data_IF_064501795962
#
_entry.id   IF_064501795962
#
_cell.length_a   1.000
_cell.length_b   1.000
_cell.length_c   1.000
_cell.angle_alpha   90.00
_cell.angle_beta   90.00
_cell.angle_gamma   90.00
#
_symmetry.space_group_name_H-M   'P 1'
#
loop_
_entity.id
_entity.type
_entity.pdbx_description
1 polymer ?
#
# COMPACT_ATOMS: atom_id res chain seq x y z
N UNK A 1 -82.95 15.68 14.25
CA UNK A 1 -81.78 15.60 15.13
C UNK A 1 -80.57 14.99 14.28
N UNK A 2 -79.93 15.48 13.69
CA UNK A 2 -79.02 15.32 12.32
C UNK A 2 -78.09 14.45 12.73
N UNK A 3 -78.32 13.17 11.25
CA UNK A 3 -77.73 12.18 11.24
C UNK A 3 -76.03 12.47 10.29
N UNK A 4 -75.95 13.90 9.91
CA UNK A 4 -74.87 14.62 9.83
C UNK A 4 -73.91 15.46 11.05
N UNK A 5 -74.31 15.30 12.12
CA UNK A 5 -72.98 15.44 13.22
C UNK A 5 -72.86 13.95 14.01
N UNK A 6 -73.75 12.87 13.45
CA UNK A 6 -73.00 11.73 14.39
C UNK A 6 -71.78 11.51 12.96
N UNK A 7 -72.05 11.91 12.00
CA UNK A 7 -71.18 11.43 10.72
C UNK A 7 -69.77 12.35 11.05
N UNK A 8 -69.74 13.40 10.59
CA UNK A 8 -68.79 14.60 12.30
C UNK A 8 -68.06 14.07 13.05
N UNK A 9 -69.03 13.50 14.03
CA UNK A 9 -68.22 13.40 15.19
C UNK A 9 -67.21 11.81 15.17
N UNK A 10 -67.83 10.75 14.20
CA UNK A 10 -67.15 9.79 14.17
C UNK A 10 -65.97 9.78 13.11
N UNK A 11 -65.85 10.70 12.12
CA UNK A 11 -64.89 11.27 11.23
C UNK A 11 -63.97 11.52 12.27
N UNK A 12 -64.04 12.77 13.23
CA UNK A 12 -62.73 13.18 14.76
C UNK A 12 -62.59 12.23 14.83
N UNK A 13 -63.77 10.96 15.53
CA UNK A 13 -63.04 9.95 16.46
C UNK A 13 -61.46 9.33 15.58
N UNK A 14 -62.13 8.98 14.50
CA UNK A 14 -61.25 7.72 14.02
C UNK A 14 -60.07 8.89 13.26
N UNK A 15 -59.83 10.28 12.84
CA UNK A 15 -58.74 11.10 12.97
C UNK A 15 -57.89 11.27 14.12
N UNK A 16 -58.83 11.31 15.77
CA UNK A 16 -57.79 11.49 16.93
C UNK A 16 -57.33 9.98 17.32
N UNK A 17 -57.70 8.55 16.81
CA UNK A 17 -57.46 7.39 17.03
C UNK A 17 -56.05 7.05 15.83
N UNK A 18 -56.18 7.65 15.02
CA UNK A 18 -55.27 7.33 13.58
C UNK A 18 -53.84 8.35 14.03
N UNK A 19 -53.99 9.40 14.40
CA UNK A 19 -53.06 10.23 14.51
C UNK A 19 -52.08 10.35 16.01
N UNK A 20 -53.69 10.03 16.94
CA UNK A 20 -52.86 9.25 18.47
C UNK A 20 -52.13 8.04 18.20
N UNK A 21 -52.36 7.09 17.69
CA UNK A 21 -51.34 5.68 17.15
C UNK A 21 -50.35 5.93 16.35
N UNK A 22 -50.55 7.38 15.52
CA UNK A 22 -49.63 7.37 15.09
C UNK A 22 -47.93 8.13 16.04
N UNK A 23 -48.39 9.00 16.48
CA UNK A 23 -47.73 9.51 17.75
C UNK A 23 -47.33 8.45 18.70
N UNK A 24 -48.33 7.70 19.12
CA UNK A 24 -47.33 6.47 20.17
C UNK A 24 -46.35 5.64 19.50
N UNK A 25 -46.62 5.45 18.03
CA UNK A 25 -45.72 4.67 17.33
C UNK A 25 -44.31 5.41 17.39
N UNK A 26 -44.35 6.67 16.96
CA UNK A 26 -43.20 7.72 16.87
C UNK A 26 -42.84 7.61 18.07
N UNK A 27 -43.21 8.01 19.21
CA UNK A 27 -42.59 7.94 20.86
C UNK A 27 -42.16 7.09 20.73
N UNK A 28 -42.47 5.21 20.71
CA UNK A 28 -41.93 3.76 20.73
C UNK A 28 -40.70 4.17 20.26
N UNK A 29 -40.40 4.36 19.00
CA UNK A 29 -39.57 4.32 17.66
C UNK A 29 -38.60 5.25 18.53
N UNK A 30 -38.82 6.49 19.20
CA UNK A 30 -37.61 7.65 19.65
C UNK A 30 -37.36 7.06 20.77
N UNK A 31 -37.75 6.27 21.97
CA UNK A 31 -37.31 5.71 22.79
C UNK A 31 -36.52 4.61 22.76
N UNK A 32 -37.07 3.64 21.77
CA UNK A 32 -36.19 2.21 21.20
C UNK A 32 -34.71 2.49 20.82
N UNK A 33 -35.46 4.12 19.79
CA UNK A 33 -33.91 4.41 19.34
C UNK A 33 -32.86 4.97 19.85
N UNK A 34 -33.24 5.70 21.38
CA UNK A 34 -32.63 6.67 22.01
C UNK A 34 -31.74 4.94 22.90
N UNK A 35 -32.55 4.42 22.90
CA UNK A 35 -32.12 2.97 23.70
C UNK A 35 -31.09 2.56 23.24
N UNK A 36 -31.20 2.15 21.77
CA UNK A 36 -30.62 1.49 20.94
C UNK A 36 -28.83 2.10 20.48
N UNK A 37 -28.85 3.67 20.23
CA UNK A 37 -28.43 4.41 20.33
C UNK A 37 -27.16 4.17 21.37
N UNK A 38 -28.03 4.05 22.58
CA UNK A 38 -26.87 4.48 23.68
C UNK A 38 -25.77 2.87 23.83
N UNK A 39 -27.10 1.49 23.33
CA UNK A 39 -26.38 0.23 23.40
C UNK A 39 -25.11 0.18 22.58
N UNK A 40 -25.11 1.23 21.56
CA UNK A 40 -24.09 0.92 20.38
C UNK A 40 -23.08 1.74 21.00
N UNK A 41 -22.95 2.76 21.68
CA UNK A 41 -22.17 3.42 22.22
C UNK A 41 -21.59 3.27 22.82
N UNK A 42 -22.33 2.32 23.92
CA UNK A 42 -21.50 1.33 25.32
C UNK A 42 -20.87 0.38 24.83
N UNK A 43 -21.36 -0.46 23.12
CA UNK A 43 -20.60 -1.51 22.71
C UNK A 43 -19.44 -1.13 22.04
N UNK A 44 -19.78 0.12 21.17
CA UNK A 44 -18.11 0.57 20.63
C UNK A 44 -17.43 1.01 21.69
N UNK A 45 -17.73 1.62 22.99
CA UNK A 45 -16.67 1.98 23.71
C UNK A 45 -16.18 0.96 24.88
N UNK A 46 -16.73 -0.34 24.90
CA UNK A 46 -15.94 -1.06 25.17
C UNK A 46 -15.52 -2.12 24.31
N UNK A 47 -15.75 -2.30 23.26
CA UNK A 47 -14.70 -3.06 22.29
C UNK A 47 -13.62 -2.23 21.66
N UNK A 48 -13.85 -0.82 22.11
CA UNK A 48 -11.93 0.01 21.69
C UNK A 48 -11.35 -0.03 23.33
N UNK A 49 -11.86 0.02 24.47
CA UNK A 49 -10.75 -0.15 25.62
C UNK A 49 -10.42 -1.21 26.03
N UNK A 50 -11.25 -2.18 25.59
CA UNK A 50 -10.76 -4.06 25.87
C UNK A 50 -9.37 -3.73 25.15
N UNK A 51 -9.20 -2.90 23.95
CA UNK A 51 -7.61 -3.34 23.28
C UNK A 51 -6.88 -2.59 23.99
N UNK A 52 -6.88 -1.49 25.08
CA UNK A 52 -5.95 -1.04 25.64
C UNK A 52 -4.66 -0.54 24.91
N UNK A 53 -5.20 -0.14 23.78
CA UNK A 53 -3.93 0.55 22.92
C UNK A 53 -4.67 1.99 22.36
N UNK A 54 -5.90 2.33 22.14
CA UNK A 54 -6.69 3.25 21.77
C UNK A 54 -6.89 4.09 22.52
N UNK A 55 -6.33 5.75 22.28
CA UNK A 55 -6.34 6.38 22.60
C UNK A 55 -8.13 7.07 22.90
N UNK A 56 -8.42 7.53 24.53
CA UNK A 56 -9.56 7.85 24.91
C UNK A 56 -9.91 8.51 23.86
N UNK A 57 -9.77 9.98 23.24
CA UNK A 57 -10.05 11.11 22.49
C UNK A 57 -10.70 10.08 20.91
N UNK A 58 -10.20 8.93 20.84
CA UNK A 58 -10.39 7.87 19.31
C UNK A 58 -12.04 7.62 19.49
N UNK A 59 -11.91 6.64 21.26
CA UNK A 59 -12.97 6.17 21.59
C UNK A 59 -13.79 7.11 21.63
N UNK A 60 -14.01 7.83 22.43
CA UNK A 60 -15.29 8.96 22.62
C UNK A 60 -15.80 9.26 21.06
N UNK A 61 -14.94 9.79 19.80
CA UNK A 61 -15.43 10.29 18.56
C UNK A 61 -15.99 9.22 18.12
N UNK A 62 -15.21 7.73 18.34
CA UNK A 62 -16.09 6.85 17.51
C UNK A 62 -17.13 6.10 18.34
N UNK A 63 -17.44 6.11 19.19
CA UNK A 63 -18.87 5.99 20.02
C UNK A 63 -19.93 6.80 19.62
N UNK A 64 -19.35 8.35 19.70
CA UNK A 64 -20.91 9.60 19.46
C UNK A 64 -20.67 9.74 17.63
N UNK A 65 -19.99 9.13 16.93
CA UNK A 65 -20.45 8.77 15.56
C UNK A 65 -21.13 7.90 15.36
N UNK A 66 -20.76 6.52 16.15
CA UNK A 66 -21.75 5.50 16.11
C UNK A 66 -23.25 5.97 16.70
N UNK A 67 -23.44 6.15 17.49
CA UNK A 67 -24.22 7.08 18.39
C UNK A 67 -25.27 8.17 17.28
N UNK A 68 -24.72 9.00 16.90
CA UNK A 68 -25.71 10.11 16.14
C UNK A 68 -25.59 9.73 15.03
N UNK A 69 -25.41 8.30 13.83
CA UNK A 69 -25.36 7.98 13.13
C UNK A 69 -26.46 7.05 13.43
N UNK A 70 -26.77 6.37 14.35
CA UNK A 70 -28.39 5.59 14.36
C UNK A 70 -29.83 6.99 14.45
N UNK A 71 -28.90 7.66 15.69
CA UNK A 71 -30.19 8.65 15.96
C UNK A 71 -30.90 9.13 14.49
N UNK A 72 -30.06 10.08 13.60
CA UNK A 72 -30.08 10.19 12.15
C UNK A 72 -30.77 9.11 11.53
N UNK A 73 -30.85 8.02 11.43
CA UNK A 73 -31.80 6.89 11.09
C UNK A 73 -33.05 6.68 11.86
N UNK A 74 -33.20 6.44 12.97
CA UNK A 74 -34.13 7.17 14.13
C UNK A 74 -35.44 8.35 13.90
N UNK A 75 -34.34 8.97 13.75
CA UNK A 75 -35.14 10.65 12.95
C UNK A 75 -35.72 10.74 11.71
N UNK A 76 -35.34 9.89 10.52
CA UNK A 76 -35.88 9.96 9.37
C UNK A 76 -36.98 8.79 9.82
N UNK A 77 -36.75 7.61 10.53
CA UNK A 77 -37.89 6.53 10.89
C UNK A 77 -39.17 7.68 11.32
N UNK A 78 -39.15 8.56 12.17
CA UNK A 78 -39.60 9.28 12.87
C UNK A 78 -40.83 10.21 12.33
N UNK A 79 -39.96 10.39 10.93
CA UNK A 79 -40.29 11.42 10.06
C UNK A 79 -41.39 10.82 9.15
N UNK A 80 -40.82 10.03 8.87
CA UNK A 80 -41.61 9.18 8.00
C UNK A 80 -43.44 8.81 8.46
N UNK A 81 -43.50 8.34 10.05
CA UNK A 81 -44.20 8.30 10.73
C UNK A 81 -45.48 9.55 10.53
N UNK A 82 -44.97 10.30 10.25
CA UNK A 82 -45.66 11.61 10.17
C UNK A 82 -45.59 12.18 8.72
N UNK A 83 -45.65 11.56 7.91
CA UNK A 83 -46.16 11.50 6.82
C UNK A 83 -45.05 12.39 5.96
N UNK A 84 -44.12 12.85 6.44
CA UNK A 84 -43.02 13.86 6.04
C UNK A 84 -41.94 13.10 5.01
N UNK A 85 -42.23 13.67 3.43
CA UNK A 85 -41.61 12.81 2.67
C UNK A 85 -39.81 12.95 2.75
N UNK A 86 -39.08 11.90 3.53
CA UNK A 86 -37.84 11.63 3.73
C UNK A 86 -37.44 11.71 2.46
N UNK A 87 -37.21 11.36 1.18
CA UNK A 87 -36.51 11.63 0.35
C UNK A 87 -35.63 12.23 -0.21
N UNK A 88 -35.56 13.39 -0.34
CA UNK A 88 -34.71 14.71 -0.45
C UNK A 88 -33.54 14.50 0.93
N UNK A 89 -33.63 14.16 1.77
CA UNK A 89 -33.26 13.66 3.31
C UNK A 89 -31.93 13.10 2.90
N UNK A 90 -32.91 11.56 2.71
CA UNK A 90 -31.82 10.43 2.29
C UNK A 90 -31.17 10.99 0.83
N UNK A 91 -31.37 11.44 -0.15
CA UNK A 91 -30.61 11.58 -1.32
C UNK A 91 -29.42 12.54 -0.72
N UNK A 92 -29.88 13.56 0.33
CA UNK A 92 -28.85 14.75 1.03
C UNK A 92 -27.85 13.92 1.65
N UNK A 93 -28.00 12.66 2.25
CA UNK A 93 -27.30 12.25 3.24
C UNK A 93 -26.67 11.00 2.11
N UNK A 94 -27.08 10.65 1.10
CA UNK A 94 -26.50 9.59 0.90
C UNK A 94 -25.41 10.41 -0.28
N UNK A 95 -25.58 11.50 -0.70
CA UNK A 95 -24.27 12.69 -1.27
C UNK A 95 -23.37 13.05 -0.08
N UNK A 96 -23.70 13.47 0.88
CA UNK A 96 -22.49 13.78 2.08
C UNK A 96 -22.17 12.35 2.34
N UNK A 97 -22.49 10.98 2.06
CA UNK A 97 -21.96 10.01 2.76
C UNK A 97 -20.86 9.58 1.39
N UNK A 98 -21.14 9.95 0.26
CA UNK A 98 -20.28 9.66 -0.67
C UNK A 98 -19.54 10.78 -0.59
N UNK A 99 -19.63 11.84 -0.63
CA UNK A 99 -18.35 12.78 0.07
C UNK A 99 -17.10 12.83 0.71
N UNK A 100 -17.66 12.40 2.15
CA UNK A 100 -17.10 11.55 2.82
C UNK A 100 -16.29 10.34 3.16
N UNK A 101 -16.56 9.54 1.74
CA UNK A 101 -15.93 8.22 1.49
C UNK A 101 -14.96 8.46 0.50
N UNK A 102 -14.91 9.51 -0.21
CA UNK A 102 -14.07 9.99 -1.20
C UNK A 102 -13.31 10.70 -0.51
N UNK A 103 -13.01 11.51 0.45
CA UNK A 103 -12.14 12.32 1.18
C UNK A 103 -11.67 11.39 2.03
N UNK A 104 -11.83 9.86 2.71
CA UNK A 104 -11.13 8.88 3.42
C UNK A 104 -10.57 8.05 1.99
N UNK A 105 -10.98 8.04 1.11
CA UNK A 105 -10.33 7.11 -0.04
C UNK A 105 -8.88 6.56 0.16
N UNK A 106 -8.03 7.60 0.75
CA UNK A 106 -6.52 7.33 0.61
C UNK A 106 -6.61 6.32 1.63
N UNK A 107 -7.16 6.44 2.64
CA UNK A 107 -6.78 5.92 3.66
C UNK A 107 -7.42 4.87 4.33
N UNK A 108 -9.11 4.34 3.38
CA UNK A 108 -9.19 3.39 3.18
C UNK A 108 -8.47 2.29 2.10
N UNK A 109 -7.95 2.71 1.63
CA UNK A 109 -6.94 2.16 0.77
C UNK A 109 -5.82 1.19 1.13
N UNK A 110 -5.32 2.51 2.17
CA UNK A 110 -4.13 2.15 2.74
C UNK A 110 -4.56 0.50 3.66
N UNK A 111 -5.95 0.55 4.23
CA UNK A 111 -6.61 0.04 5.27
C UNK A 111 -6.55 -1.50 4.56
N UNK A 112 -7.27 -1.34 3.42
CA UNK A 112 -7.59 -2.82 2.38
C UNK A 112 -5.82 -3.08 1.49
N UNK A 113 -4.83 -2.42 1.78
CA UNK A 113 -3.37 -3.09 1.14
C UNK A 113 -2.92 -3.78 2.30
N UNK A 114 -3.00 -2.69 3.79
CA UNK A 114 -2.80 -3.64 4.27
C UNK A 114 -2.98 -5.11 5.23
N UNK A 115 -4.28 -5.20 5.00
CA UNK A 115 -4.96 -6.59 5.14
C UNK A 115 -4.35 -7.12 3.98
N UNK A 116 -4.54 -6.58 2.68
CA UNK A 116 -3.80 -8.05 1.58
C UNK A 116 -2.43 -8.29 2.11
N UNK A 117 -1.68 -7.26 2.47
CA UNK A 117 0.07 -7.55 2.86
C UNK A 117 -0.13 -8.58 3.85
N UNK A 118 -1.10 -8.37 5.23
CA UNK A 118 -1.11 -9.20 6.21
C UNK A 118 -1.92 -11.02 6.07
N UNK A 119 -2.51 -10.96 4.53
CA UNK A 119 -3.11 -11.99 4.51
C UNK A 119 -2.36 -12.88 3.41
N UNK A 120 -1.85 -12.25 2.16
CA UNK A 120 -1.17 -13.09 1.03
C UNK A 120 0.67 -13.24 1.46
N UNK A 121 1.08 -12.17 2.43
CA UNK A 121 2.47 -12.30 2.83
C UNK A 121 3.49 -12.05 2.26
N UNK A 122 4.19 -11.57 1.04
CA UNK A 122 4.84 -11.34 -0.11
C UNK A 122 6.16 -11.11 0.66
N UNK A 123 5.88 -10.57 1.57
CA UNK A 123 6.89 -10.50 3.31
C UNK A 123 6.70 -10.55 4.11
N UNK A 124 7.57 -10.86 5.26
CA UNK A 124 7.44 -11.23 6.57
C UNK A 124 8.45 -10.17 7.40
N UNK A 125 8.07 -9.50 8.59
CA UNK A 125 9.27 -8.97 9.46
C UNK A 125 9.98 -9.30 9.46
N UNK A 126 11.40 -9.11 9.33
CA UNK A 126 12.47 -9.97 9.48
C UNK A 126 13.28 -10.01 7.94
N UNK A 127 12.15 -9.50 7.06
CA UNK A 127 12.93 -9.73 5.93
C UNK A 127 13.35 -8.63 5.00
N UNK A 128 14.12 -8.96 4.40
CA UNK A 128 14.61 -7.66 3.79
C UNK A 128 14.60 -7.35 2.18
N UNK A 129 13.82 -6.20 1.90
CA UNK A 129 13.23 -5.74 0.98
C UNK A 129 13.61 -4.65 0.38
N UNK A 130 12.80 -4.69 -0.59
CA UNK A 130 12.97 -3.20 -1.55
C UNK A 130 11.51 -2.70 -2.39
N UNK A 131 11.19 -2.04 -1.84
CA UNK A 131 9.52 -1.52 -2.02
C UNK A 131 9.24 0.12 -2.30
N UNK A 132 8.67 0.57 -3.74
CA UNK A 132 8.94 2.05 -4.06
C UNK A 132 10.10 2.91 -4.00
N UNK A 133 11.16 1.97 -4.42
CA UNK A 133 12.58 2.22 -4.08
C UNK A 133 13.09 2.68 -2.92
N UNK A 134 12.66 2.01 -2.07
CA UNK A 134 13.16 2.14 -0.89
C UNK A 134 13.95 0.99 -0.04
N UNK A 135 14.33 0.65 0.31
CA UNK A 135 15.21 -0.70 0.74
C UNK A 135 15.62 -1.14 2.24
N UNK A 136 15.23 -2.01 2.73
CA UNK A 136 15.40 -2.01 4.38
C UNK A 136 15.09 -3.26 5.11
N UNK A 137 15.13 -3.26 6.16
CA UNK A 137 14.22 -4.57 6.79
C UNK A 137 13.25 -4.48 7.71
N UNK A 138 12.56 -5.10 7.43
CA UNK A 138 11.00 -5.08 7.71
C UNK A 138 10.51 -5.04 9.39
N UNK A 139 10.56 -3.89 9.98
CA UNK A 139 10.01 -3.81 11.07
C UNK A 139 8.55 -4.13 11.73
N UNK A 140 7.42 -3.46 11.02
CA UNK A 140 6.33 -3.91 11.48
C UNK A 140 5.81 -3.87 10.71
N UNK A 141 4.20 -4.46 10.05
CA UNK A 141 3.15 -3.81 9.28
C UNK A 141 1.99 -3.75 10.09
N UNK A 142 1.61 -2.70 9.77
CA UNK A 142 0.39 -1.90 10.80
C UNK A 142 -0.71 -1.89 9.40
N UNK A 143 -1.95 -1.88 10.35
CA UNK A 143 -3.22 -1.75 9.35
C UNK A 143 -3.21 -0.51 7.93
N UNK A 144 -2.16 0.20 8.39
CA UNK A 144 -1.93 1.70 7.55
C UNK A 144 -0.52 1.80 7.13
N UNK A 145 0.50 1.29 7.82
CA UNK A 145 2.00 1.64 7.24
C UNK A 145 2.44 0.19 7.61
N UNK A 146 3.44 0.07 6.67
CA UNK A 146 4.89 -0.74 7.11
C UNK A 146 5.78 -0.10 7.29
N UNK A 147 6.67 -0.33 8.17
CA UNK A 147 7.70 0.20 8.35
C UNK A 147 9.52 -0.93 8.28
N UNK A 148 10.14 0.46 7.62
CA UNK A 148 11.24 -0.68 7.15
C UNK A 148 12.23 0.34 8.26
N UNK A 149 13.34 -0.44 8.28
CA UNK A 149 14.45 -0.21 8.74
C UNK A 149 16.02 -0.06 7.49
N UNK A 150 16.30 1.06 7.38
CA UNK A 150 17.30 1.20 5.93
C UNK A 150 18.70 0.79 6.57
N UNK A 151 19.76 0.54 5.58
CA UNK A 151 20.41 0.20 6.05
C UNK A 151 21.78 0.78 7.15
N UNK A 152 21.74 2.31 7.32
CA UNK A 152 22.07 3.05 8.43
C UNK A 152 21.03 3.66 9.53
N UNK A 153 20.13 2.26 9.81
CA UNK A 153 19.40 1.89 10.73
C UNK A 153 18.23 3.28 10.75
N UNK A 154 18.06 3.88 9.78
CA UNK A 154 16.65 5.04 9.69
C UNK A 154 15.36 4.36 9.73
N UNK A 155 14.40 4.59 10.18
CA UNK A 155 13.09 4.37 9.82
C UNK A 155 12.93 4.79 8.92
N UNK A 156 11.67 4.20 8.27
CA UNK A 156 10.87 4.41 7.11
C UNK A 156 9.52 3.99 6.59
N UNK A 157 8.85 5.00 7.48
CA UNK A 157 7.34 4.72 7.38
C UNK A 157 6.12 5.29 6.00
N UNK A 158 6.12 3.52 5.13
CA UNK A 158 5.27 3.80 3.95
C UNK A 158 4.18 3.62 4.22
N UNK A 159 3.14 4.15 3.60
CA UNK A 159 1.70 3.57 3.75
C UNK A 159 1.12 2.53 2.76
N UNK A 160 0.76 1.83 3.33
CA UNK A 160 0.38 0.34 2.97
C UNK A 160 -0.18 -0.02 1.59
N UNK A 161 -0.41 1.56 0.84
CA UNK A 161 -1.13 1.51 -0.64
C UNK A 161 -0.42 1.82 -1.16
N UNK A 162 0.76 2.16 -1.49
CA UNK A 162 2.21 2.43 -1.72
C UNK A 162 3.29 1.37 -1.82
N UNK A 163 2.78 0.44 -1.13
CA UNK A 163 3.63 -0.67 -0.71
C UNK A 163 3.10 -1.68 -1.91
N UNK A 164 1.73 -2.27 -1.36
CA UNK A 164 1.31 -2.35 -2.61
C UNK A 164 0.83 -2.86 -4.11
N UNK A 165 0.62 -1.45 -3.79
CA UNK A 165 1.01 -0.92 -5.70
C UNK A 165 2.46 -0.56 -6.64
N UNK A 166 3.76 -0.81 -5.60
CA UNK A 166 4.99 -0.77 -6.02
C UNK A 166 5.46 -2.37 -6.14
N UNK A 167 6.27 -2.61 -7.43
CA UNK A 167 7.20 -3.49 -7.92
C UNK A 167 7.61 -4.10 -6.38
N UNK A 168 7.68 -5.18 -5.74
CA UNK A 168 8.29 -5.97 -4.91
C UNK A 168 9.61 -6.21 -4.95
N UNK A 169 10.81 -6.22 -4.24
CA UNK A 169 11.82 -7.23 -4.17
C UNK A 169 12.52 -7.85 -3.07
N UNK A 170 11.79 -8.78 -2.83
CA UNK A 170 12.34 -9.78 -1.51
C UNK A 170 13.40 -10.63 -1.57
N UNK A 171 14.59 -10.13 -0.65
CA UNK A 171 15.80 -10.54 -0.84
C UNK A 171 15.78 -11.65 0.15
N UNK A 172 14.85 -11.89 0.86
CA UNK A 172 15.03 -13.20 1.98
C UNK A 172 14.43 -14.33 1.45
N UNK A 173 13.36 -14.19 0.91
CA UNK A 173 12.18 -15.56 0.89
C UNK A 173 13.35 -16.91 0.10
N UNK A 174 13.89 -16.81 -0.79
CA UNK A 174 14.84 -17.52 -1.23
C UNK A 174 15.87 -18.75 -0.62
N UNK A 175 16.38 -17.82 0.37
CA UNK A 175 17.26 -17.89 1.32
C UNK A 175 18.64 -18.03 1.02
N UNK A 176 18.71 -18.15 -0.42
CA UNK A 176 20.38 -18.09 -1.25
C UNK A 176 20.30 -17.02 -1.63
N UNK A 177 21.49 -16.30 -2.40
CA UNK A 177 21.94 -15.55 -3.10
C UNK A 177 23.31 -15.26 -3.55
N UNK A 178 23.11 -15.27 -4.75
CA UNK A 178 24.11 -15.44 -5.97
C UNK A 178 25.29 -13.81 -5.45
N UNK A 179 26.03 -14.43 -5.51
CA UNK A 179 27.87 -13.25 -5.10
C UNK A 179 28.30 -13.58 -7.06
N UNK A 180 29.09 -12.21 -6.93
CA UNK A 180 30.07 -12.60 -8.40
C UNK A 180 30.86 -11.56 -7.99
N UNK A 181 32.46 -11.35 -8.14
CA UNK A 181 33.47 -10.57 -8.33
C UNK A 181 34.59 -10.56 -9.28
N UNK A 182 35.20 -9.88 -10.12
CA UNK A 182 36.28 -10.27 -10.75
C UNK A 182 37.71 -9.85 -10.24
N UNK A 183 38.54 -10.54 -10.49
CA UNK A 183 39.62 -10.48 -10.19
C UNK A 183 40.55 -9.67 -11.55
N UNK A 184 41.34 -9.05 -11.53
CA UNK A 184 41.70 -7.93 -12.84
C UNK A 184 43.68 -8.68 -12.46
N UNK A 185 44.28 -9.28 -13.40
CA UNK A 185 45.52 -10.13 -13.61
C UNK A 185 46.07 -9.48 -15.17
N UNK A 186 47.19 -9.71 -14.89
CA UNK A 186 48.34 -9.32 -16.23
C UNK A 186 48.22 -10.74 -16.94
N UNK A 187 48.66 -10.44 -18.00
CA UNK A 187 48.55 -11.60 -19.71
C UNK A 187 49.60 -12.48 -18.92
N UNK A 188 50.61 -12.26 -18.10
CA UNK A 188 51.38 -13.45 -17.82
C UNK A 188 51.35 -13.91 -16.53
N UNK A 189 50.36 -13.47 -15.89
CA UNK A 189 50.05 -14.33 -14.54
C UNK A 189 49.62 -15.81 -14.69
N UNK A 190 49.69 -16.67 -13.99
CA UNK A 190 49.33 -17.77 -13.87
C UNK A 190 47.23 -17.94 -14.00
N UNK A 191 46.80 -17.76 -14.67
CA UNK A 191 45.73 -17.40 -15.34
C UNK A 191 44.56 -18.72 -14.41
N UNK A 192 45.19 -20.14 -14.75
CA UNK A 192 44.27 -20.89 -14.65
C UNK A 192 44.57 -21.33 -13.03
N UNK A 193 45.51 -21.62 -12.45
CA UNK A 193 45.87 -21.34 -10.93
C UNK A 193 45.65 -20.56 -10.16
N UNK A 194 45.07 -19.69 -10.83
CA UNK A 194 44.20 -18.43 -10.20
C UNK A 194 42.98 -19.01 -9.94
N UNK A 195 42.40 -19.33 -10.77
CA UNK A 195 40.98 -20.03 -11.20
C UNK A 195 40.80 -21.41 -10.05
N UNK A 196 41.64 -22.37 -10.79
CA UNK A 196 41.85 -23.38 -9.41
C UNK A 196 41.54 -22.72 -7.72
N UNK A 197 42.52 -22.02 -7.66
CA UNK A 197 42.92 -21.78 -6.13
C UNK A 197 41.47 -21.55 -6.24
N UNK A 198 41.14 -20.30 -6.82
CA UNK A 198 39.58 -19.45 -6.21
C UNK A 198 38.20 -20.32 -6.42
N UNK A 199 38.52 -21.42 -6.93
CA UNK A 199 36.98 -22.47 -6.99
C UNK A 199 37.49 -23.56 -6.05
N UNK A 200 38.54 -23.85 -5.58
CA UNK A 200 39.05 -24.67 -4.16
C UNK A 200 38.43 -23.84 -3.17
N UNK A 201 38.72 -22.57 -2.75
CA UNK A 201 38.36 -21.81 -1.71
C UNK A 201 37.02 -21.98 -1.74
N UNK A 202 36.41 -21.55 -2.67
CA UNK A 202 34.67 -21.35 -2.79
C UNK A 202 34.03 -22.90 -2.46
N UNK A 203 34.50 -23.84 -2.71
CA UNK A 203 34.09 -25.45 -2.56
C UNK A 203 34.22 -26.11 -0.94
N UNK A 204 34.97 -25.19 -0.24
CA UNK A 204 35.69 -25.52 0.79
C UNK A 204 35.13 -24.81 2.00
N UNK A 205 34.34 -23.52 1.48
CA UNK A 205 34.09 -22.28 2.22
C UNK A 205 32.47 -22.76 2.53
N UNK A 206 31.91 -23.09 3.53
CA UNK A 206 31.05 -24.28 4.62
C UNK A 206 29.52 -23.30 4.44
N UNK A 207 29.35 -21.75 3.87
CA UNK A 207 28.68 -20.60 3.22
C UNK A 207 28.12 -21.00 2.03
N UNK A 208 28.94 -21.38 1.10
CA UNK A 208 29.24 -21.67 -0.31
C UNK A 208 27.85 -23.07 -0.67
N UNK A 209 26.75 -22.84 -1.01
CA UNK A 209 26.16 -23.47 -1.29
C UNK A 209 26.23 -24.54 -2.60
N UNK A 210 26.36 -25.98 -2.56
CA UNK A 210 26.99 -27.15 -3.75
C UNK A 210 26.30 -26.96 -4.76
N UNK A 211 24.93 -26.54 -4.66
CA UNK A 211 23.97 -26.54 -5.98
C UNK A 211 23.35 -25.41 -5.74
N UNK A 212 23.20 -24.60 -6.93
CA UNK A 212 24.19 -24.66 -7.82
C UNK A 212 25.62 -24.00 -7.24
N UNK A 213 26.75 -25.05 -7.50
CA UNK A 213 28.53 -24.86 -7.29
C UNK A 213 29.04 -23.61 -7.65
N UNK A 214 29.95 -23.27 -7.43
CA UNK A 214 30.58 -22.51 -7.23
C UNK A 214 31.41 -22.41 -9.19
N UNK A 215 31.62 -21.25 -9.43
CA UNK A 215 31.61 -21.25 -11.25
C UNK A 215 33.15 -19.52 -11.05
N UNK A 216 34.17 -20.26 -12.14
CA UNK A 216 35.37 -19.61 -12.04
C UNK A 216 35.13 -19.39 -13.91
N UNK A 217 35.26 -18.18 -14.50
CA UNK A 217 35.29 -18.02 -16.29
C UNK A 217 36.43 -16.46 -16.02
N UNK A 218 36.56 -16.95 -17.45
CA UNK A 218 37.59 -15.35 -17.72
C UNK A 218 35.88 -14.65 -18.31
N UNK A 219 36.01 -13.35 -17.42
CA UNK A 219 34.76 -12.37 -17.94
C UNK A 219 35.24 -11.61 -19.28
N UNK A 220 36.50 -11.29 -19.32
CA UNK A 220 37.04 -10.18 -20.03
C UNK A 220 38.81 -10.34 -20.44
N UNK A 221 39.04 -10.77 -21.72
CA UNK A 221 40.11 -10.16 -22.17
C UNK A 221 40.83 -9.25 -22.97
N UNK A 222 41.63 -8.56 -22.45
CA UNK A 222 42.07 -7.12 -23.54
C UNK A 222 43.78 -7.73 -23.05
N UNK A 223 44.18 -6.59 -23.64
CA UNK A 223 45.90 -6.62 -24.95
C UNK A 223 46.88 -6.55 -23.42
N UNK A 224 46.37 -5.92 -22.15
CA UNK A 224 47.05 -5.53 -21.17
C UNK A 224 46.70 -6.57 -20.06
N UNK A 225 45.91 -6.67 -19.90
CA UNK A 225 44.85 -7.61 -18.94
C UNK A 225 44.00 -8.63 -19.03
N UNK A 226 44.10 -9.27 -17.84
CA UNK A 226 43.16 -10.26 -18.33
C UNK A 226 41.79 -10.37 -16.57
N UNK A 227 40.53 -10.09 -16.79
CA UNK A 227 39.46 -10.19 -15.63
C UNK A 227 38.63 -11.91 -15.71
N UNK A 228 39.17 -12.47 -14.54
CA UNK A 228 38.20 -13.64 -14.08
C UNK A 228 37.10 -13.61 -13.05
N UNK A 229 35.97 -13.64 -13.70
CA UNK A 229 34.99 -14.04 -13.16
C UNK A 229 34.60 -15.06 -11.91
N UNK A 230 34.18 -14.50 -10.59
CA UNK A 230 33.95 -16.04 -9.89
C UNK A 230 32.55 -15.30 -9.81
N UNK A 231 31.48 -16.44 -9.07
CA UNK A 231 30.09 -16.66 -8.99
C UNK A 231 30.04 -17.99 -8.28
N UNK A 232 29.11 -17.53 -7.01
CA UNK A 232 28.44 -18.67 -6.38
C UNK A 232 27.51 -18.35 -5.85
N UNK A 233 26.64 -18.88 -4.94
CA UNK A 233 25.39 -18.79 -4.17
C UNK A 233 25.82 -19.25 -2.40
N UNK A 234 25.44 -18.46 -2.08
CA UNK A 234 25.63 -18.37 -0.44
C UNK A 234 24.32 -17.68 -0.03
N UNK A 235 24.05 -18.18 1.67
CA UNK A 235 22.97 -17.86 2.40
C UNK A 235 22.96 -16.12 1.96
N UNK A 236 21.77 -15.14 2.63
CA UNK A 236 21.63 -14.12 1.98
C UNK A 236 22.49 -13.06 2.70
N UNK A 237 22.40 -13.73 4.00
CA UNK A 237 23.40 -13.07 5.12
C UNK A 237 24.70 -13.04 4.84
N UNK A 238 25.37 -14.10 4.30
CA UNK A 238 26.45 -14.53 4.15
C UNK A 238 26.93 -13.90 3.03
N UNK A 239 26.71 -13.91 2.03
CA UNK A 239 27.38 -13.66 0.30
C UNK A 239 27.89 -12.65 0.13
N UNK A 240 28.07 -11.29 1.21
CA UNK A 240 28.98 -10.41 1.24
C UNK A 240 30.47 -10.56 1.95
N UNK A 241 30.18 -11.51 3.02
CA UNK A 241 31.04 -12.09 3.84
C UNK A 241 32.12 -13.02 2.87
N UNK A 242 31.60 -13.96 2.27
CA UNK A 242 31.92 -15.20 1.38
C UNK A 242 33.02 -14.41 0.31
N UNK A 243 32.25 -13.10 -0.25
CA UNK A 243 32.57 -12.47 -1.24
C UNK A 243 33.70 -11.42 -1.00
N UNK A 244 33.80 -10.84 0.21
CA UNK A 244 35.02 -10.14 0.96
C UNK A 244 36.47 -11.26 0.94
N UNK A 245 36.14 -12.41 2.15
CA UNK A 245 36.70 -13.19 2.92
C UNK A 245 37.75 -13.56 1.12
N UNK A 246 36.87 -14.32 0.23
CA UNK A 246 38.01 -14.58 -0.97
C UNK A 246 38.48 -13.62 -1.92
N UNK A 247 38.03 -12.36 -1.70
CA UNK A 247 39.12 -11.17 -2.22
C UNK A 247 40.23 -11.03 -1.59
N UNK A 248 40.43 -11.24 -0.47
CA UNK A 248 41.54 -10.79 0.42
C UNK A 248 42.16 -12.16 0.24
N UNK A 249 42.31 -13.47 0.33
CA UNK A 249 42.58 -14.82 -0.15
C UNK A 249 43.16 -14.98 -1.39
N UNK A 250 42.56 -14.21 -2.78
CA UNK A 250 42.83 -14.37 -3.61
C UNK A 250 44.10 -13.44 -4.07
N UNK A 251 43.63 -11.72 -3.39
CA UNK A 251 44.69 -10.95 -3.32
C UNK A 251 46.16 -11.17 -2.83
N UNK A 252 46.03 -11.60 -1.65
CA UNK A 252 47.28 -12.51 -1.03
C UNK A 252 47.99 -13.42 -1.49
N UNK A 253 47.51 -14.62 -2.23
CA UNK A 253 48.15 -15.69 -3.17
C UNK A 253 48.43 -14.97 -4.59
N UNK A 254 48.05 -13.86 -4.76
CA UNK A 254 48.10 -13.80 -6.52
C UNK A 254 48.93 -12.17 -6.50
N UNK A 255 49.14 -11.22 -5.45
CA UNK A 255 49.68 -9.96 -5.37
C UNK A 255 49.32 -9.03 -6.34
N UNK A 256 47.45 -9.54 -6.84
CA UNK A 256 46.83 -8.65 -7.66
C UNK A 256 45.41 -7.89 -7.23
N UNK A 257 45.20 -6.57 -7.65
CA UNK A 257 44.58 -6.15 -7.16
C UNK A 257 43.26 -6.57 -7.29
N UNK A 258 42.16 -7.05 -6.33
CA UNK A 258 40.99 -7.23 -6.64
C UNK A 258 39.71 -6.77 -6.69
N UNK A 259 39.11 -6.48 -7.88
CA UNK A 259 38.53 -5.37 -8.09
C UNK A 259 37.20 -5.68 -7.92
N UNK A 260 36.24 -5.54 -7.10
CA UNK A 260 34.58 -5.65 -7.11
C UNK A 260 34.12 -5.46 -8.20
N UNK A 261 33.31 -6.75 -8.64
CA UNK A 261 32.78 -6.64 -9.95
C UNK A 261 31.18 -5.50 -9.92
N UNK A 262 31.33 -4.60 -10.20
CA UNK A 262 30.35 -3.82 -10.04
C UNK A 262 28.68 -4.65 -10.17
N UNK A 263 27.96 -4.95 -9.14
CA UNK A 263 26.93 -5.58 -9.48
C UNK A 263 26.15 -5.40 -10.40
N UNK A 264 25.76 -5.76 -11.90
CA UNK A 264 24.88 -5.08 -12.99
C UNK A 264 24.07 -4.29 -12.40
N UNK A 265 24.44 -3.16 -13.02
CA UNK A 265 23.76 -1.45 -12.36
C UNK A 265 22.35 -1.77 -11.84
N UNK A 266 21.79 -1.56 -10.75
CA UNK A 266 19.80 -1.87 -10.92
C UNK A 266 19.88 -0.75 -11.50
N UNK A 267 18.98 -1.19 -12.87
CA UNK A 267 18.51 0.01 -13.80
C UNK A 267 18.56 1.06 -13.00
N UNK A 268 19.49 2.20 -13.07
CA UNK A 268 19.53 3.21 -12.44
C UNK A 268 18.09 4.26 -12.94
N UNK A 269 17.61 3.92 -11.89
CA UNK A 269 15.91 4.72 -12.45
C UNK A 269 16.33 6.32 -13.29
N UNK A 270 15.86 5.40 -15.04
CA UNK A 270 15.77 6.48 -15.85
C UNK A 270 15.37 7.78 -15.10
N UNK A 271 16.69 9.02 -15.00
CA UNK A 271 16.10 10.12 -14.83
C UNK A 271 15.72 10.73 -15.62
N UNK A 272 14.09 11.05 -15.57
CA UNK A 272 13.15 11.51 -16.29
C UNK A 272 13.96 12.83 -16.19
N UNK A 273 14.16 13.40 -17.12
CA UNK A 273 15.07 14.67 -17.74
C UNK A 273 13.58 15.21 -17.24
N UNK A 274 13.75 16.32 -16.01
CA UNK A 274 12.80 17.26 -16.16
C UNK A 274 12.78 17.91 -17.30
N UNK A 275 11.55 17.96 -18.17
CA UNK A 275 11.24 18.30 -19.53
C UNK A 275 11.60 20.02 -19.03
N UNK A 276 12.16 20.66 -20.07
CA UNK A 276 12.24 21.94 -19.90
C UNK A 276 10.73 22.96 -19.81
N UNK A 277 10.91 23.90 -19.18
CA UNK A 277 9.55 24.31 -19.15
C UNK A 277 9.37 24.80 -20.25
N UNK A 278 8.48 24.39 -21.49
CA UNK A 278 8.19 24.83 -22.66
C UNK A 278 8.12 26.40 -22.18
N UNK A 279 8.53 26.97 -23.24
CA UNK A 279 8.26 28.10 -22.68
C UNK A 279 7.05 29.08 -23.28
N UNK A 280 6.06 29.76 -22.77
CA UNK A 280 4.84 29.94 -23.05
C UNK A 280 4.56 30.71 -24.38
N UNK A 281 4.24 30.03 -25.05
CA UNK A 281 3.60 30.11 -26.46
C UNK A 281 2.57 31.01 -26.15
N UNK A 282 2.96 32.60 -26.96
CA UNK A 282 1.70 33.42 -26.88
C UNK A 282 0.73 32.75 -27.44
N UNK A 283 -0.57 32.56 -26.27
CA UNK A 283 -2.18 32.22 -26.75
C UNK A 283 -2.70 33.20 -27.54
N UNK A 284 -1.98 33.91 -27.98
CA UNK A 284 -2.73 34.70 -29.27
C UNK A 284 -2.73 34.21 -30.28
N UNK A 285 -1.49 33.18 -31.10
CA UNK A 285 -1.56 32.84 -32.80
C UNK A 285 -1.77 31.29 -32.78
N UNK A 286 -2.68 30.54 -31.61
CA UNK A 286 -3.15 29.44 -31.81
C UNK A 286 -4.50 29.28 -31.60
N UNK A 287 -5.21 30.70 -32.12
CA UNK A 287 -6.52 31.14 -32.31
C UNK A 287 -7.13 31.07 -33.32
N UNK A 288 -5.89 31.18 -34.44
CA UNK A 288 -6.26 30.96 -35.67
C UNK A 288 -6.29 30.32 -36.36
N UNK A 289 -5.95 29.10 -36.06
CA UNK A 289 -5.67 27.45 -36.96
C UNK A 289 -6.58 27.19 -37.07
N UNK A 290 -7.88 27.19 -36.02
CA UNK A 290 -8.94 25.73 -36.14
C UNK A 290 -9.74 25.81 -37.01
N UNK A 291 -9.99 24.94 -38.31
CA UNK A 291 -11.13 24.94 -39.24
C UNK A 291 -12.44 25.31 -38.87
N UNK A 292 -12.81 26.03 -39.12
CA UNK A 292 -13.99 26.29 -38.42
C UNK A 292 -15.44 25.42 -39.51
N UNK A 293 -15.80 24.65 -38.14
CA UNK A 293 -16.62 23.27 -39.03
C UNK A 293 -18.27 24.03 -40.28
N UNK A 294 -18.07 23.25 -41.21
CA UNK A 294 -19.01 23.49 -42.37
C UNK A 294 -20.29 23.03 -41.45
N UNK A 295 -20.85 23.42 -42.15
CA UNK A 295 -22.54 23.36 -41.61
C UNK A 295 -23.38 22.65 -42.87
N UNK A 296 -24.01 21.53 -41.87
CA UNK A 296 -25.19 21.21 -42.71
C UNK A 296 -24.19 19.46 -43.11
N UNK A 297 -24.65 18.87 -42.37
CA UNK A 297 -24.68 17.07 -42.72
C UNK A 297 -25.37 16.33 -41.50
N UNK A 298 -26.26 15.90 -41.54
CA UNK A 298 -27.45 15.06 -40.47
C UNK A 298 -26.38 13.97 -40.12
N UNK A 299 -26.35 13.81 -38.76
CA UNK A 299 -26.37 12.64 -38.05
C UNK A 299 -27.16 11.33 -38.28
N UNK A 300 -26.16 10.50 -39.03
CA UNK A 300 -26.98 9.35 -39.06
C UNK A 300 -26.35 8.23 -37.55
N UNK A 301 -26.72 7.59 -36.78
CA UNK A 301 -26.40 6.73 -36.02
C UNK A 301 -26.66 5.33 -36.50
N UNK A 302 -26.10 4.38 -36.53
CA UNK A 302 -26.27 2.87 -35.72
C UNK A 302 -25.84 3.01 -34.17
#
# INVERSE_FOLDING_TARGET
>A
MDLDSYRGLNGLGDLIILYGLNMLYALALLVIGWWLASVVDRLVTRALNATHRVDPTIVGFLSSLARYTVLVFVGLAVLQRFGIQTTSLIAVLGATSLAVGLALQGTLSNVAAGVMLLLFRPFKVGDSVEVGGQSGTVKAITLFTTELAAGDNVQVLMPNGRVWGSPMVNRSVYGARSFSFALELKPDDDIEGVMEKGLTFLKNDPRVTKEPGPSASIAKMALDRVEIGFSGWAASGDAGGVRGDLIKRLREAVRAPATPMEAPAALSPRRVRAAKPVAAVDRAEAASALPQPKAGEPFSRP
#
